data_IF_621792646831
#
_entry.id   IF_621792646831
#
_cell.length_a   1.000
_cell.length_b   1.000
_cell.length_c   1.000
_cell.angle_alpha   90.00
_cell.angle_beta   90.00
_cell.angle_gamma   90.00
#
_symmetry.space_group_name_H-M   'P 1'
#
loop_
_entity.id
_entity.type
_entity.pdbx_description
1 polymer ?
#
# COMPACT_ATOMS: atom_id res chain seq x y z
N UNK A 1 -22.56 -25.54 15.44
CA UNK A 1 -22.06 -23.99 15.47
C UNK A 1 -20.96 -24.22 14.57
N UNK A 2 -20.68 -23.84 13.33
CA UNK A 2 -19.82 -23.87 12.71
C UNK A 2 -18.94 -21.95 12.92
N UNK A 3 -18.03 -22.65 14.04
CA UNK A 3 -16.82 -21.14 14.24
C UNK A 3 -16.05 -21.01 12.46
N UNK A 4 -16.84 -20.89 11.71
CA UNK A 4 -15.77 -19.80 10.72
C UNK A 4 -15.04 -19.23 11.82
N UNK A 5 -13.93 -19.06 11.51
CA UNK A 5 -12.91 -18.22 12.14
C UNK A 5 -13.00 -17.26 11.40
N UNK A 6 -13.90 -15.71 11.66
CA UNK A 6 -14.45 -14.67 10.94
C UNK A 6 -12.90 -13.84 10.16
N UNK A 7 -11.70 -14.39 10.88
CA UNK A 7 -10.60 -14.15 10.49
C UNK A 7 -9.91 -15.27 9.04
N UNK A 8 -10.87 -16.05 8.39
CA UNK A 8 -10.81 -16.22 7.15
C UNK A 8 -11.47 -16.39 6.36
N UNK A 9 -12.30 -15.24 6.41
CA UNK A 9 -13.37 -14.93 5.49
C UNK A 9 -12.83 -14.64 3.95
N UNK A 10 -11.66 -13.63 4.02
CA UNK A 10 -11.09 -12.76 3.61
C UNK A 10 -9.64 -13.50 3.45
N UNK A 11 -8.88 -13.92 1.81
CA UNK A 11 -7.30 -13.99 1.82
C UNK A 11 -6.54 -12.80 2.17
N UNK A 12 -5.62 -13.10 2.32
CA UNK A 12 -4.20 -12.37 3.57
C UNK A 12 -3.49 -12.17 2.37
N UNK A 13 -2.80 -10.99 1.31
CA UNK A 13 -1.68 -11.01 0.93
C UNK A 13 -0.74 -11.02 1.01
N UNK A 14 0.68 -12.34 1.14
CA UNK A 14 1.61 -12.20 1.77
C UNK A 14 2.94 -11.91 0.66
N UNK A 15 3.11 -10.82 0.73
CA UNK A 15 4.60 -10.46 -0.20
C UNK A 15 5.66 -10.49 0.73
N UNK A 16 6.85 -11.16 -0.30
CA UNK A 16 7.97 -10.64 0.22
C UNK A 16 8.53 -9.59 0.14
N UNK A 17 9.43 -9.14 1.37
CA UNK A 17 9.27 -7.39 1.69
C UNK A 17 11.15 -7.61 1.48
N UNK A 18 11.47 -7.46 0.29
CA UNK A 18 13.34 -6.98 0.64
C UNK A 18 14.05 -5.97 0.64
N UNK A 19 14.62 -6.13 1.89
CA UNK A 19 15.41 -4.44 2.18
C UNK A 19 16.53 -4.32 1.22
N UNK A 20 16.75 -3.26 0.48
CA UNK A 20 17.81 -3.03 -0.32
C UNK A 20 18.41 -1.58 0.14
N UNK A 21 20.09 -1.93 0.30
CA UNK A 21 20.70 -0.90 0.71
C UNK A 21 21.49 -0.51 -1.28
N UNK A 22 21.44 0.47 -1.41
CA UNK A 22 22.46 1.22 -2.38
C UNK A 22 24.43 2.02 -2.03
N UNK A 23 25.22 2.25 -2.83
CA UNK A 23 26.02 3.11 -2.67
C UNK A 23 25.61 4.32 -3.31
N UNK A 24 24.74 4.34 -4.39
CA UNK A 24 24.54 5.33 -5.36
C UNK A 24 23.28 6.09 -4.66
N UNK A 25 23.30 7.15 -4.66
CA UNK A 25 22.04 8.31 -4.31
C UNK A 25 21.01 7.91 -5.47
N UNK A 26 19.97 7.05 -4.46
CA UNK A 26 18.15 6.50 -4.77
C UNK A 26 17.54 7.51 -5.12
N UNK A 27 17.51 7.81 -6.55
CA UNK A 27 15.98 8.70 -6.87
C UNK A 27 15.05 7.44 -6.89
N UNK A 28 13.67 8.15 -6.95
CA UNK A 28 12.66 7.14 -7.46
C UNK A 28 12.51 6.23 -9.09
N UNK A 29 13.27 7.02 -10.17
CA UNK A 29 13.37 6.21 -11.49
C UNK A 29 14.56 4.90 -10.95
N UNK A 30 15.50 5.24 -10.16
CA UNK A 30 16.41 4.78 -9.78
C UNK A 30 16.15 3.29 -9.07
N UNK A 31 15.07 3.38 -8.46
CA UNK A 31 14.98 2.98 -7.31
C UNK A 31 13.90 1.92 -8.21
N UNK A 32 12.89 2.23 -9.20
CA UNK A 32 12.11 1.40 -9.78
C UNK A 32 12.66 0.49 -10.70
N UNK A 33 13.82 1.08 -11.64
CA UNK A 33 14.85 0.44 -12.36
C UNK A 33 15.67 -0.53 -11.67
N UNK A 34 16.06 -0.65 -10.36
CA UNK A 34 16.37 -1.59 -9.71
C UNK A 34 15.26 -2.77 -9.52
N UNK A 35 14.33 -1.99 -9.21
CA UNK A 35 12.68 -3.29 -8.73
C UNK A 35 12.84 -4.20 -10.37
N UNK A 36 12.65 -3.56 -11.40
CA UNK A 36 11.95 -4.20 -12.69
C UNK A 36 13.78 -5.16 -12.57
N UNK A 37 14.97 -4.29 -12.55
CA UNK A 37 15.98 -5.78 -13.03
C UNK A 37 16.26 -6.85 -12.00
N UNK A 38 15.44 -6.44 -10.21
CA UNK A 38 15.61 -7.52 -9.76
C UNK A 38 14.90 -8.83 -9.93
N UNK A 39 13.68 -8.31 -10.56
CA UNK A 39 12.43 -9.50 -11.00
C UNK A 39 12.17 -10.06 -12.33
N UNK A 40 13.37 -9.06 -13.19
CA UNK A 40 13.25 -9.77 -14.88
C UNK A 40 13.12 -10.72 -15.55
N UNK A 41 13.51 -12.03 -14.15
CA UNK A 41 13.29 -13.11 -14.83
C UNK A 41 12.45 -13.89 -14.91
N UNK A 42 11.34 -13.19 -14.35
CA UNK A 42 9.79 -13.33 -14.01
C UNK A 42 9.58 -13.17 -15.09
N UNK A 43 8.63 -14.06 -16.20
CA UNK A 43 7.35 -13.93 -17.42
C UNK A 43 6.72 -12.24 -17.12
N UNK A 44 5.77 -12.84 -16.42
CA UNK A 44 4.97 -12.06 -16.03
C UNK A 44 5.07 -10.60 -15.56
N UNK A 45 6.65 -10.12 -14.74
CA UNK A 45 6.66 -8.80 -14.35
C UNK A 45 6.89 -8.14 -16.30
N UNK A 46 7.64 -8.96 -17.21
CA UNK A 46 8.20 -7.99 -18.44
C UNK A 46 7.37 -8.45 -19.08
N UNK A 47 5.89 -9.04 -18.75
CA UNK A 47 4.88 -8.50 -20.03
C UNK A 47 3.85 -7.25 -19.32
N UNK A 48 4.00 -7.29 -17.80
CA UNK A 48 3.13 -6.40 -17.56
C UNK A 48 4.28 -4.82 -17.76
N UNK A 49 5.01 -5.06 -17.69
CA UNK A 49 6.28 -4.04 -17.79
C UNK A 49 5.78 -2.99 -19.57
N UNK A 50 5.99 -4.15 -20.58
CA UNK A 50 5.51 -3.89 -21.94
C UNK A 50 4.21 -3.25 -22.07
N UNK A 51 3.14 -3.98 -21.37
CA UNK A 51 1.75 -3.24 -21.12
C UNK A 51 1.33 -2.24 -20.44
N UNK A 52 2.51 -1.50 -20.04
CA UNK A 52 2.73 -0.49 -18.86
C UNK A 52 1.56 -0.56 -17.71
N UNK A 53 1.13 -1.72 -17.49
CA UNK A 53 0.28 -2.32 -16.63
C UNK A 53 0.45 -2.41 -15.06
N UNK A 54 -0.08 -2.90 -13.87
CA UNK A 54 0.63 -2.95 -12.52
C UNK A 54 1.15 -3.63 -12.23
N UNK A 55 2.50 -3.38 -11.97
CA UNK A 55 3.69 -4.01 -11.42
C UNK A 55 3.55 -4.94 -10.55
N UNK A 56 3.47 -6.54 -10.05
CA UNK A 56 3.59 -6.88 -8.81
C UNK A 56 4.70 -6.63 -7.70
N UNK A 57 4.89 -5.54 -7.49
CA UNK A 57 5.71 -4.96 -6.85
C UNK A 57 5.33 -3.24 -6.34
N UNK A 58 6.40 -2.87 -5.08
CA UNK A 58 5.53 -1.43 -4.40
C UNK A 58 7.31 -1.22 -4.09
N UNK A 59 7.72 0.57 -4.22
CA UNK A 59 8.28 0.53 -3.33
C UNK A 59 7.72 1.69 -2.02
N UNK A 60 8.63 0.84 -1.01
CA UNK A 60 8.33 1.31 0.37
C UNK A 60 9.51 2.20 0.49
N UNK A 61 9.22 2.91 2.07
CA UNK A 61 10.22 3.56 2.60
C UNK A 61 11.74 3.98 1.91
N UNK A 62 11.53 4.50 0.71
CA UNK A 62 12.78 5.39 -0.44
C UNK A 62 13.53 6.19 0.62
N UNK A 63 14.94 5.96 0.71
CA UNK A 63 15.51 7.23 1.31
C UNK A 63 16.68 7.28 -0.03
N UNK A 64 17.72 7.93 0.38
CA UNK A 64 18.95 8.20 -0.50
C UNK A 64 19.64 6.96 -0.54
N UNK A 65 19.81 6.46 0.31
CA UNK A 65 20.48 4.89 0.14
C UNK A 65 19.77 3.57 0.26
N UNK A 66 18.92 3.53 0.83
CA UNK A 66 18.03 2.67 0.88
C UNK A 66 16.16 2.56 0.34
N UNK A 67 16.08 1.52 0.01
CA UNK A 67 14.40 0.85 0.05
C UNK A 67 14.04 -0.31 0.14
N UNK A 68 12.67 -0.77 0.58
CA UNK A 68 12.07 -1.76 0.59
C UNK A 68 11.24 -2.11 -0.58
N UNK A 69 11.70 -3.10 -0.71
CA UNK A 69 10.86 -4.04 -1.99
C UNK A 69 9.63 -4.68 -1.82
N UNK A 70 8.19 -4.88 -1.67
CA UNK A 70 7.13 -4.96 -1.76
C UNK A 70 6.82 -6.13 -2.93
N UNK A 71 6.90 -7.36 -3.45
CA UNK A 71 6.62 -8.11 -3.80
C UNK A 71 5.50 -9.21 -4.29
N UNK A 72 4.84 -9.06 -4.56
CA UNK A 72 3.54 -9.74 -4.26
C UNK A 72 3.30 -10.86 -4.83
N UNK A 73 4.23 -11.34 -5.83
CA UNK A 73 4.45 -13.19 -6.35
C UNK A 73 5.55 -13.73 -5.62
N UNK A 74 5.00 -14.93 -5.87
CA UNK A 74 6.20 -15.84 -5.57
C UNK A 74 7.44 -15.54 -6.35
N UNK A 75 8.58 -15.08 -5.50
CA UNK A 75 9.98 -14.85 -6.31
C UNK A 75 11.23 -16.12 -5.48
N UNK A 76 12.01 -16.24 -6.64
CA UNK A 76 13.34 -17.29 -5.78
C UNK A 76 14.55 -16.03 -5.20
N UNK A 77 14.66 -16.24 -3.63
CA UNK A 77 15.43 -15.56 -2.84
C UNK A 77 17.01 -15.63 -3.92
N UNK A 78 17.43 -16.89 -4.50
CA UNK A 78 18.07 -16.81 -4.98
C UNK A 78 18.85 -16.01 -6.47
N UNK A 79 17.71 -16.00 -7.24
CA UNK A 79 17.72 -15.19 -8.29
C UNK A 79 17.63 -13.53 -7.92
N UNK A 80 17.29 -12.79 -6.58
CA UNK A 80 17.40 -11.81 -6.22
C UNK A 80 18.62 -11.42 -5.71
N UNK A 81 19.42 -12.54 -5.00
CA UNK A 81 21.10 -12.39 -4.69
C UNK A 81 22.02 -12.01 -5.38
N UNK A 82 21.34 -13.19 -6.71
CA UNK A 82 22.16 -12.76 -8.01
C UNK A 82 22.32 -11.41 -8.89
N UNK A 83 20.63 -11.25 -9.19
CA UNK A 83 20.73 -10.27 -9.73
C UNK A 83 21.09 -8.58 -8.89
N UNK A 84 20.90 -8.48 -7.60
CA UNK A 84 21.29 -7.58 -6.71
C UNK A 84 23.17 -7.57 -6.65
N UNK A 85 24.17 -8.69 -6.93
CA UNK A 85 25.18 -8.63 -6.76
C UNK A 85 25.22 -8.18 -8.32
N UNK A 86 25.03 -8.38 -9.74
CA UNK A 86 24.86 -7.82 -10.84
C UNK A 86 24.65 -6.63 -10.92
N UNK A 87 24.10 -5.93 -9.94
CA UNK A 87 23.26 -4.66 -9.93
C UNK A 87 24.55 -3.72 -9.27
N UNK A 88 25.40 -3.92 -8.36
CA UNK A 88 26.11 -3.91 -7.38
C UNK A 88 25.15 -3.27 -6.54
N UNK A 89 24.17 -3.92 -6.05
CA UNK A 89 23.19 -3.22 -4.50
C UNK A 89 23.37 -4.59 -3.50
N UNK A 90 23.16 -4.11 -2.51
CA UNK A 90 23.35 -5.07 -0.83
C UNK A 90 21.50 -5.22 -0.77
N UNK A 91 21.32 -6.54 -1.02
CA UNK A 91 20.03 -7.51 -0.09
C UNK A 91 20.50 -7.35 1.31
N UNK A 92 19.86 -6.63 2.16
CA UNK A 92 20.11 -6.72 3.58
C UNK A 92 19.31 -7.80 4.35
N UNK A 93 18.07 -7.98 3.97
CA UNK A 93 17.15 -8.88 4.51
C UNK A 93 16.38 -9.05 3.46
N UNK A 94 15.64 -10.74 4.05
CA UNK A 94 14.22 -10.99 2.85
C UNK A 94 13.35 -10.96 4.18
N UNK A 95 12.08 -10.41 4.25
CA UNK A 95 11.31 -10.41 5.38
C UNK A 95 9.54 -11.02 4.64
N UNK A 96 9.04 -12.06 5.67
CA UNK A 96 8.19 -12.73 4.90
C UNK A 96 6.83 -12.21 6.12
N UNK A 97 6.36 -11.26 6.10
CA UNK A 97 5.87 -11.38 6.94
C UNK A 97 4.36 -11.86 7.63
N UNK A 98 4.30 -11.85 8.89
CA UNK A 98 3.09 -12.65 9.46
C UNK A 98 1.98 -11.43 9.87
N UNK A 99 0.85 -11.62 8.87
CA UNK A 99 -0.22 -11.00 9.01
C UNK A 99 -1.53 -11.31 10.12
N UNK A 100 -1.56 -10.72 11.28
CA UNK A 100 -2.48 -10.75 12.42
C UNK A 100 -3.42 -9.69 12.26
N UNK A 101 -5.01 -10.07 11.88
CA UNK A 101 -6.08 -9.21 12.10
C UNK A 101 -6.44 -9.40 13.33
N UNK A 102 -6.81 -7.93 14.31
CA UNK A 102 -6.74 -7.99 15.24
C UNK A 102 -8.25 -8.24 16.05
N UNK A 103 -8.69 -8.34 17.39
CA UNK A 103 -9.70 -8.39 17.41
C UNK A 103 -10.87 -7.51 16.92
N UNK A 104 -11.65 -7.32 15.80
CA UNK A 104 -12.59 -6.81 14.99
C UNK A 104 -13.85 -6.06 16.13
N UNK A 105 -14.03 -6.59 17.04
CA UNK A 105 -15.49 -6.21 18.27
C UNK A 105 -15.00 -5.18 18.53
N UNK A 106 -14.07 -4.91 19.08
CA UNK A 106 -13.63 -3.60 19.94
C UNK A 106 -13.08 -2.31 19.10
N UNK A 107 -12.82 -2.41 17.86
CA UNK A 107 -12.14 -1.46 16.56
C UNK A 107 -13.54 -0.36 16.61
N UNK A 108 -13.12 0.55 16.82
CA UNK A 108 -14.12 2.13 16.47
C UNK A 108 -13.45 2.84 15.93
N UNK A 109 -12.02 3.39 15.30
CA UNK A 109 -11.66 3.96 14.35
C UNK A 109 -10.29 2.93 14.19
N UNK A 110 -10.25 3.52 12.44
CA UNK A 110 -8.61 3.38 12.07
C UNK A 110 -8.04 4.87 11.88
N UNK A 111 -6.50 5.18 12.04
CA UNK A 111 -5.65 5.75 11.58
C UNK A 111 -4.57 5.49 10.63
N UNK A 112 -4.72 6.19 9.32
CA UNK A 112 -4.50 6.11 8.47
C UNK A 112 -2.96 7.42 7.92
N UNK A 113 -1.65 6.79 7.90
CA UNK A 113 -0.59 7.91 7.67
C UNK A 113 -0.25 7.11 6.33
N UNK A 114 -0.18 8.03 5.54
CA UNK A 114 0.60 8.21 4.38
C UNK A 114 1.69 9.06 4.84
N UNK A 115 3.14 7.36 4.35
CA UNK A 115 3.96 8.03 4.85
C UNK A 115 4.94 8.53 3.74
N UNK A 116 4.24 8.39 2.45
CA UNK A 116 4.86 9.29 1.58
C UNK A 116 3.54 9.92 0.92
N UNK A 117 4.16 10.80 -0.56
CA UNK A 117 3.35 11.50 -1.14
C UNK A 117 2.03 10.66 -2.06
N UNK A 118 1.11 10.87 -2.15
CA UNK A 118 -0.10 10.15 -2.30
C UNK A 118 -0.87 11.02 -3.63
N UNK A 119 -1.15 10.24 -4.28
CA UNK A 119 -1.88 10.79 -5.12
C UNK A 119 -2.97 9.76 -6.03
N UNK A 120 -4.59 10.09 -6.00
CA UNK A 120 -4.99 9.18 -7.02
C UNK A 120 -4.98 9.58 -8.60
N UNK A 121 -5.71 8.89 -9.63
CA UNK A 121 -5.94 9.38 -10.69
C UNK A 121 -7.59 9.12 -10.97
N UNK A 122 -8.48 10.44 -11.36
CA UNK A 122 -9.57 10.20 -11.82
C UNK A 122 -9.89 11.19 -12.92
N UNK A 123 -10.74 10.28 -14.46
CA UNK A 123 -10.32 10.73 -15.67
C UNK A 123 -9.34 11.52 -16.09
N UNK A 124 -8.28 11.12 -16.30
CA UNK A 124 -7.46 11.29 -16.89
C UNK A 124 -6.65 12.66 -15.48
N UNK A 125 -7.03 13.27 -14.91
CA UNK A 125 -6.65 14.14 -13.66
C UNK A 125 -5.67 13.49 -13.05
N UNK A 126 -4.78 13.99 -11.99
CA UNK A 126 -4.40 13.49 -10.69
C UNK A 126 -5.19 14.46 -9.56
N UNK A 127 -5.54 13.47 -8.56
CA UNK A 127 -6.73 13.89 -7.32
C UNK A 127 -5.19 13.97 -5.97
N UNK A 128 -4.71 15.04 -5.79
CA UNK A 128 -3.70 15.61 -4.74
C UNK A 128 -4.29 15.43 -3.34
N UNK A 129 -5.44 15.05 -2.91
CA UNK A 129 -6.30 15.13 -1.43
C UNK A 129 -6.71 13.41 -0.94
N UNK A 130 -7.31 13.40 -0.53
CA UNK A 130 -7.79 12.47 0.25
C UNK A 130 -9.07 12.04 -0.62
N UNK A 131 -9.74 11.40 -0.90
CA UNK A 131 -10.81 11.04 -1.18
C UNK A 131 -11.48 9.77 -0.96
N UNK A 132 -12.35 9.24 0.37
CA UNK A 132 -12.43 8.11 0.43
C UNK A 132 -13.22 6.96 -0.55
N UNK A 133 -13.72 7.26 -1.79
CA UNK A 133 -14.20 6.35 -2.99
C UNK A 133 -13.10 5.89 -3.61
N UNK A 134 -11.76 7.00 -4.02
CA UNK A 134 -10.93 6.41 -4.65
C UNK A 134 -10.15 5.56 -3.94
N UNK A 135 -9.84 5.96 -2.83
CA UNK A 135 -8.73 5.22 -1.35
C UNK A 135 -9.57 3.68 -1.88
N UNK A 136 -10.77 3.90 -1.37
CA UNK A 136 -11.28 1.79 -0.96
C UNK A 136 -11.27 1.24 -2.23
N UNK A 137 -11.76 1.95 -3.26
CA UNK A 137 -11.92 1.35 -4.80
C UNK A 137 -10.75 1.61 -5.04
N UNK A 138 -9.16 1.74 -5.14
CA UNK A 138 -8.04 1.23 -5.74
C UNK A 138 -7.89 0.57 -4.13
N UNK A 139 -7.51 -0.03 -3.19
CA UNK A 139 -7.33 -0.52 -2.37
C UNK A 139 -8.17 -1.89 -2.86
N UNK A 140 -9.42 -1.98 -2.55
CA UNK A 140 -10.27 -3.00 -3.65
C UNK A 140 -9.44 -3.63 -4.78
N UNK A 141 -9.34 -3.05 -5.87
CA UNK A 141 -8.71 -3.48 -7.14
C UNK A 141 -7.08 -4.18 -7.00
N UNK A 142 -6.25 -4.05 -6.04
CA UNK A 142 -4.98 -3.84 -5.83
C UNK A 142 -5.51 -5.27 -5.40
N UNK A 143 -5.92 -5.43 -4.38
CA UNK A 143 -6.52 -6.62 -3.55
C UNK A 143 -6.46 -7.47 -4.69
N UNK A 144 -7.74 -7.19 -4.95
CA UNK A 144 -8.50 -8.75 -5.83
C UNK A 144 -7.31 -9.13 -7.08
N UNK A 145 -7.04 -8.14 -7.75
CA UNK A 145 -5.88 -8.59 -8.51
C UNK A 145 -4.93 -9.36 -7.85
N UNK A 146 -3.96 -9.36 -6.93
CA UNK A 146 -3.09 -10.25 -6.32
C UNK A 146 -3.23 -11.73 -5.40
N UNK A 147 -4.82 -11.44 -4.62
CA UNK A 147 -5.09 -12.27 -3.57
C UNK A 147 -5.91 -13.54 -5.05
N UNK A 148 -6.43 -12.98 -6.08
CA UNK A 148 -7.47 -14.14 -7.24
C UNK A 148 -8.94 -14.10 -6.26
N UNK A 149 -9.19 -13.19 -5.54
CA UNK A 149 -10.56 -13.14 -5.03
C UNK A 149 -11.53 -12.17 -5.70
N UNK A 150 -12.53 -12.19 -6.01
CA UNK A 150 -13.32 -11.59 -6.47
C UNK A 150 -14.54 -11.15 -5.45
N UNK A 151 -15.08 -9.88 -6.14
CA UNK A 151 -16.44 -9.71 -4.74
C UNK A 151 -16.70 -8.21 -5.62
N UNK A 152 -17.98 -7.89 -5.52
CA UNK A 152 -18.42 -7.04 -6.20
C UNK A 152 -17.37 -5.25 -5.59
N UNK A 153 -17.67 -4.88 -7.27
CA UNK A 153 -17.13 -3.07 -6.90
C UNK A 153 -18.25 -2.17 -5.72
N UNK A 154 -19.51 -2.60 -6.13
CA UNK A 154 -20.59 -2.01 -5.02
C UNK A 154 -20.57 -1.58 -3.84
N UNK A 155 -19.85 -3.14 -3.25
CA UNK A 155 -18.84 -2.96 -1.77
C UNK A 155 -18.24 -1.59 -1.55
N UNK A 156 -17.49 -0.96 -2.53
CA UNK A 156 -17.18 0.36 -2.07
C UNK A 156 -18.27 1.34 -1.46
N UNK A 157 -19.10 1.68 -2.17
CA UNK A 157 -19.91 2.52 -1.67
C UNK A 157 -20.67 2.97 -0.42
N UNK A 158 -20.58 1.57 -0.14
CA UNK A 158 -21.06 1.11 1.19
C UNK A 158 -20.04 1.59 2.20
N UNK A 159 -19.28 0.76 2.13
CA UNK A 159 -17.58 1.53 2.90
C UNK A 159 -17.71 3.20 3.09
N UNK A 160 -17.64 3.56 2.28
CA UNK A 160 -17.77 4.78 1.89
C UNK A 160 -18.85 5.67 2.99
N UNK A 161 -19.86 4.88 2.98
CA UNK A 161 -21.28 5.42 3.50
C UNK A 161 -20.51 5.40 4.90
N UNK A 162 -20.05 3.82 5.49
CA UNK A 162 -20.42 3.24 6.56
C UNK A 162 -18.82 3.74 7.47
N UNK A 163 -17.85 4.02 6.82
CA UNK A 163 -16.19 4.39 7.43
C UNK A 163 -15.95 5.95 6.96
N UNK A 164 -15.90 6.81 7.76
CA UNK A 164 -16.27 8.07 6.94
C UNK A 164 -14.93 8.97 7.82
N UNK A 165 -14.10 9.62 7.14
CA UNK A 165 -12.86 10.46 7.70
C UNK A 165 -14.25 11.56 8.63
N UNK A 166 -13.24 11.42 10.20
CA UNK A 166 -13.37 12.35 10.89
C UNK A 166 -12.58 13.33 11.53
N UNK A 167 -11.35 13.19 10.70
CA UNK A 167 -10.11 14.32 10.74
C UNK A 167 -9.31 13.77 10.23
N UNK A 168 -8.61 14.91 9.23
CA UNK A 168 -7.70 14.88 8.30
C UNK A 168 -7.01 15.89 8.31
N UNK A 169 -5.30 15.65 8.30
CA UNK A 169 -4.41 16.48 8.50
C UNK A 169 -2.97 16.49 6.99
N UNK A 170 -3.59 17.14 6.33
CA UNK A 170 -2.63 16.62 5.37
C UNK A 170 -1.99 17.89 4.87
N UNK A 171 -0.92 17.95 4.17
CA UNK A 171 -0.30 18.82 3.41
C UNK A 171 -0.23 18.45 2.17
N UNK A 172 -0.66 19.47 0.95
CA UNK A 172 -0.53 19.21 -0.58
C UNK A 172 0.82 19.52 -1.07
N UNK A 173 1.77 18.94 -1.92
CA UNK A 173 2.74 19.53 -2.41
C UNK A 173 3.18 18.88 -3.87
N UNK A 174 4.24 19.10 -4.58
CA UNK A 174 4.46 18.52 -6.19
C UNK A 174 5.61 17.81 -5.67
N UNK A 175 6.05 16.70 -6.21
CA UNK A 175 7.03 15.78 -6.10
C UNK A 175 7.26 14.99 -7.68
N UNK A 176 8.88 15.64 -7.50
CA UNK A 176 9.61 14.88 -8.89
C UNK A 176 10.36 13.66 -8.75
N UNK A 177 9.57 12.87 -9.60
CA UNK A 177 9.77 11.29 -9.56
C UNK A 177 10.81 11.05 -10.41
N UNK A 178 11.16 11.45 -11.98
CA UNK A 178 12.29 12.30 -12.44
C UNK A 178 12.14 13.64 -13.37
N UNK A 179 12.79 13.90 -14.20
CA UNK A 179 13.11 15.37 -14.82
C UNK A 179 11.44 15.77 -15.56
N UNK A 180 11.17 14.85 -16.00
CA UNK A 180 10.03 14.85 -16.61
C UNK A 180 8.43 15.12 -16.63
N UNK A 181 8.71 13.85 -14.89
CA UNK A 181 7.35 13.56 -14.41
C UNK A 181 7.38 14.37 -12.86
N UNK A 182 6.77 15.43 -13.10
CA UNK A 182 5.43 16.06 -11.61
C UNK A 182 4.47 15.92 -11.57
N UNK A 183 4.20 15.36 -10.54
CA UNK A 183 2.96 15.12 -9.69
C UNK A 183 2.46 15.90 -8.67
N UNK A 184 1.20 16.58 -8.64
CA UNK A 184 0.96 16.53 -7.41
C UNK A 184 0.35 16.03 -6.28
N UNK A 185 0.47 15.69 -5.14
CA UNK A 185 0.30 14.82 -3.85
C UNK A 185 0.10 15.29 -2.76
N UNK A 186 -0.85 14.65 -1.63
CA UNK A 186 -0.99 14.69 -0.44
C UNK A 186 0.09 13.60 0.39
N UNK A 187 0.42 14.23 1.85
CA UNK A 187 1.04 13.46 2.64
C UNK A 187 0.64 14.12 3.97
N UNK A 188 0.43 12.85 4.89
CA UNK A 188 -0.17 12.92 6.37
C UNK A 188 -1.19 12.03 7.03
N UNK A 189 -2.13 12.19 7.34
CA UNK A 189 -3.07 11.52 8.09
C UNK A 189 -4.65 11.28 8.08
N UNK A 190 -5.40 10.52 8.24
CA UNK A 190 -6.88 10.46 8.33
C UNK A 190 -7.15 9.28 9.30
N UNK A 191 -8.10 9.94 10.24
CA UNK A 191 -9.15 9.18 11.00
C UNK A 191 -10.40 8.82 10.62
N UNK A 192 -10.48 7.19 9.88
CA UNK A 192 -11.70 7.22 9.79
C UNK A 192 -12.84 6.27 10.60
N UNK A 193 -13.54 6.43 10.80
CA UNK A 193 -14.81 6.20 11.93
C UNK A 193 -15.70 4.70 11.33
N UNK A 194 -15.53 4.08 12.11
CA UNK A 194 -16.98 2.91 12.00
C UNK A 194 -18.19 3.37 12.22
N UNK A 195 -19.26 3.16 11.48
CA UNK A 195 -20.45 3.32 11.84
C UNK A 195 -20.75 2.72 12.86
N UNK A 196 -21.65 2.96 13.75
CA UNK A 196 -21.98 1.51 14.71
C UNK A 196 -22.74 0.17 14.12
N UNK A 197 -23.37 0.63 13.57
CA UNK A 197 -24.15 -0.97 12.72
C UNK A 197 -23.34 -1.60 11.54
N UNK A 198 -21.97 -0.96 11.46
CA UNK A 198 -20.80 -2.01 10.42
C UNK A 198 -20.77 -2.96 11.03
N UNK A 199 -21.31 -3.99 9.95
CA UNK A 199 -21.02 -5.60 10.54
C UNK A 199 -19.56 -5.78 10.92
N UNK A 200 -19.39 -7.20 11.63
CA UNK A 200 -18.08 -7.69 12.05
C UNK A 200 -17.70 -8.12 11.21
N UNK A 201 -17.97 -8.89 9.91
CA UNK A 201 -17.39 -8.80 8.69
C UNK A 201 -16.84 -7.99 8.19
N UNK A 202 -17.68 -7.15 7.70
CA UNK A 202 -17.06 -5.95 7.02
C UNK A 202 -15.81 -5.24 7.68
N UNK A 203 -15.55 -4.94 8.65
CA UNK A 203 -14.66 -4.58 9.49
C UNK A 203 -13.51 -5.57 9.81
N UNK A 204 -13.55 -7.16 9.23
CA UNK A 204 -12.82 -8.10 8.69
C UNK A 204 -12.08 -7.45 7.47
N UNK A 205 -13.07 -7.21 6.36
CA UNK A 205 -12.76 -7.06 4.97
C UNK A 205 -11.81 -5.75 5.28
N UNK A 206 -12.41 -5.22 5.91
CA UNK A 206 -11.46 -3.62 5.95
C UNK A 206 -10.11 -3.56 6.07
N UNK A 207 -9.97 -4.27 7.47
CA UNK A 207 -8.63 -4.51 7.79
C UNK A 207 -8.19 -5.43 7.27
N UNK A 208 -8.46 -6.40 6.29
CA UNK A 208 -7.72 -7.18 5.24
C UNK A 208 -7.16 -5.93 4.08
N UNK A 209 -8.17 -5.39 3.75
CA UNK A 209 -7.90 -4.51 2.94
C UNK A 209 -7.05 -3.27 3.08
N UNK A 210 -6.68 -2.74 4.47
CA UNK A 210 -5.74 -1.81 4.70
C UNK A 210 -4.32 -2.44 4.93
N UNK A 211 -4.16 -3.71 5.26
CA UNK A 211 -2.89 -4.61 5.22
C UNK A 211 -2.53 -5.01 4.15
N UNK A 212 -3.89 -4.68 2.96
CA UNK A 212 -3.25 -4.94 1.72
C UNK A 212 -2.27 -4.11 1.45
N UNK A 213 -3.01 -2.84 1.71
CA UNK A 213 -2.64 -1.43 1.14
C UNK A 213 -1.36 -0.92 1.73
N UNK A 214 -0.85 -1.49 3.05
CA UNK A 214 -0.05 -0.76 3.79
C UNK A 214 1.21 -1.63 2.78
N UNK A 215 1.11 -3.02 2.22
CA UNK A 215 2.44 -3.49 1.46
C UNK A 215 1.69 -3.32 -0.48
N UNK A 216 0.94 -3.31 -1.04
CA UNK A 216 0.76 -2.61 -2.13
C UNK A 216 0.98 -0.88 -2.24
N UNK A 217 0.43 -0.40 -1.83
CA UNK A 217 0.37 1.35 -1.82
C UNK A 217 -1.03 1.47 -2.13
N UNK A 218 -1.42 2.61 -2.35
CA UNK A 218 -2.35 3.50 -2.77
C UNK A 218 -2.09 4.52 -4.00
N UNK A 219 -3.26 4.73 -4.68
CA UNK A 219 -3.24 5.42 -5.69
C UNK A 219 -2.05 5.44 -6.62
N UNK A 220 -1.37 6.31 -7.17
CA UNK A 220 -0.49 6.25 -8.50
C UNK A 220 0.83 6.20 -8.29
N UNK A 221 1.70 5.77 -8.84
CA UNK A 221 3.45 5.51 -9.16
C UNK A 221 3.58 4.42 -8.05
N UNK A 222 3.26 4.05 -6.97
CA UNK A 222 3.55 2.86 -6.18
C UNK A 222 5.00 2.11 -6.45
N UNK A 223 4.75 1.55 -7.85
CA UNK A 223 6.55 1.27 -7.78
C UNK A 223 7.75 2.30 -8.04
N UNK A 224 7.35 3.57 -7.77
CA UNK A 224 8.46 4.42 -7.97
C UNK A 224 8.57 5.23 -6.34
N UNK A 225 7.24 4.44 -4.90
CA UNK A 225 7.78 4.94 -4.09
C UNK A 225 6.73 5.78 -3.55
N UNK A 226 5.82 6.27 -4.23
CA UNK A 226 4.54 6.91 -3.50
C UNK A 226 3.28 6.32 -3.05
N UNK A 227 2.56 6.42 -2.59
CA UNK A 227 1.01 5.77 -1.79
C UNK A 227 1.46 4.60 -0.68
N UNK A 228 2.49 5.44 -0.24
CA UNK A 228 2.96 4.20 1.26
C UNK A 228 1.87 4.89 2.81
N UNK A 229 1.30 4.02 3.15
CA UNK A 229 0.49 3.93 3.87
C UNK A 229 0.92 3.34 5.01
N UNK A 230 0.62 3.53 6.50
CA UNK A 230 0.84 2.44 7.51
C UNK A 230 -0.79 2.47 8.09
N UNK A 231 -1.33 1.97 8.69
CA UNK A 231 -2.26 2.06 9.51
C UNK A 231 -2.53 1.35 11.12
N UNK A 232 -3.31 2.14 11.74
CA UNK A 232 -3.55 2.11 13.63
C UNK A 232 -4.94 1.24 14.04
N UNK A 233 -5.16 0.45 14.41
CA UNK A 233 -6.32 0.40 15.03
C UNK A 233 -6.82 1.23 16.56
N UNK A 234 -7.65 1.31 16.69
CA UNK A 234 -8.08 1.72 18.15
C UNK A 234 -9.45 1.68 18.28
N UNK A 235 -9.65 0.79 19.78
CA UNK A 235 -10.79 0.83 20.30
C UNK A 235 -11.46 1.63 20.82
N UNK A 236 -10.79 3.13 21.34
CA UNK A 236 -11.47 4.52 21.47
C UNK A 236 -11.32 5.23 20.44
N UNK A 237 -12.43 6.30 20.65
CA UNK A 237 -12.88 7.34 19.88
C UNK A 237 -10.98 8.42 20.79
N UNK A 238 -11.03 8.44 19.10
CA UNK A 238 -9.01 9.01 19.44
C UNK A 238 -9.75 11.04 18.97
N UNK A 239 -9.88 11.50 19.85
CA UNK A 239 -10.30 12.89 19.73
C UNK A 239 -9.05 13.50 19.84
N UNK A 240 -8.08 13.11 20.54
CA UNK A 240 -6.82 13.55 20.77
C UNK A 240 -5.40 13.77 20.33
N UNK A 241 -5.21 13.84 19.07
CA UNK A 241 -4.09 14.50 18.39
C UNK A 241 -3.94 16.14 18.66
N UNK A 242 -3.43 16.06 19.76
CA UNK A 242 -2.97 17.54 20.15
C UNK A 242 -1.30 17.34 20.03
N UNK A 243 -0.56 18.07 19.73
CA UNK A 243 0.72 18.32 19.73
C UNK A 243 1.67 16.76 20.27
N UNK A 244 2.90 16.75 19.35
CA UNK A 244 4.42 16.24 19.57
C UNK A 244 4.83 15.73 18.04
N UNK A 245 4.76 16.23 17.00
CA UNK A 245 6.15 15.99 16.10
C UNK A 245 6.55 17.48 16.16
N UNK A 246 7.88 17.61 17.26
CA UNK A 246 9.20 18.38 16.49
C UNK A 246 9.84 17.45 16.42
#
# INVERSE_FOLDING_TARGET
MIDLKIKNLYPLLNPAVVKIKSQNLLKPELANKIAYELTRDIKLVRDIHENRDIPPFAIKNLTDNSFELHIMIPISETALYSHAERLKIKIEEIDYPIIKIPNIHTIKQVILNFTSPTSFRWRNSYVPYFEPFLFWKGVLNLWKRFVNFDISEEIVDGLVIEIHPVKTDFIIERITLSEKIIIPAFKGSAVLEFSKDLSSESKTLVLTLLESARHTGVGVKRAWGMGNLEYQVTTEYNLAFLGSLN
#
